data_IF_322272015540
#
_entry.id   IF_322272015540
#
_cell.length_a   1.000
_cell.length_b   1.000
_cell.length_c   1.000
_cell.angle_alpha   90.00
_cell.angle_beta   90.00
_cell.angle_gamma   90.00
#
_symmetry.space_group_name_H-M   'P 1'
#
loop_
_entity.id
_entity.type
_entity.pdbx_description
1 polymer ?
#
# COMPACT_ATOMS: atom_id res chain seq x y z
N UNK A 1 0.60 -1.54 -8.35
CA UNK A 1 -0.59 0.13 -7.97
C UNK A 1 -0.73 0.44 -9.73
N UNK A 2 -1.57 1.10 -9.82
CA UNK A 2 -1.83 1.96 -10.79
C UNK A 2 -1.77 3.03 -10.60
N UNK A 3 -0.78 3.75 -11.93
CA UNK A 3 -0.38 5.30 -11.47
C UNK A 3 -1.74 5.88 -12.36
N UNK A 4 -1.97 7.33 -11.96
CA UNK A 4 -2.93 8.17 -12.30
C UNK A 4 -2.70 8.05 -13.90
N UNK A 5 -3.51 7.66 -14.92
CA UNK A 5 -3.15 7.94 -16.63
C UNK A 5 -3.22 9.35 -16.76
N UNK A 6 -2.50 10.02 -17.12
CA UNK A 6 -2.41 11.66 -17.41
C UNK A 6 -1.07 11.65 -18.18
N UNK A 7 -0.85 12.45 -19.31
CA UNK A 7 0.63 13.09 -19.66
C UNK A 7 0.82 14.67 -19.09
N UNK A 8 1.95 14.91 -19.36
CA UNK A 8 2.65 15.79 -19.21
C UNK A 8 2.64 16.77 -20.21
N UNK A 9 2.01 16.09 -21.62
CA UNK A 9 2.13 16.44 -23.02
C UNK A 9 0.89 17.73 -23.33
N UNK A 10 1.06 18.69 -23.83
CA UNK A 10 0.04 19.62 -24.02
C UNK A 10 -0.73 19.07 -25.69
N UNK A 11 -2.35 19.26 -25.08
CA UNK A 11 -2.81 18.44 -26.36
C UNK A 11 -2.74 19.26 -27.85
N UNK A 12 -2.39 20.26 -28.16
CA UNK A 12 -2.19 21.12 -29.47
C UNK A 12 -0.56 20.50 -29.75
N UNK A 13 0.28 19.93 -29.11
CA UNK A 13 1.56 19.08 -29.41
C UNK A 13 1.26 18.01 -30.29
N UNK A 14 -0.01 17.36 -30.32
CA UNK A 14 -0.16 16.02 -30.89
C UNK A 14 -0.68 16.36 -32.19
N UNK A 15 -0.08 15.21 -33.19
CA UNK A 15 -0.31 15.44 -34.56
C UNK A 15 -1.58 14.71 -34.70
N UNK A 16 -1.57 13.28 -34.23
CA UNK A 16 -2.91 12.18 -34.35
C UNK A 16 -2.88 11.60 -32.93
N UNK A 17 -3.81 11.17 -32.87
CA UNK A 17 -3.92 9.88 -31.78
C UNK A 17 -4.75 11.20 -30.69
N UNK A 18 -5.26 10.06 -29.72
CA UNK A 18 -6.16 10.73 -28.28
C UNK A 18 -5.97 11.97 -27.70
N UNK A 19 -6.87 13.23 -28.01
CA UNK A 19 -6.05 14.54 -27.67
C UNK A 19 -7.21 14.75 -25.98
N UNK A 20 -7.66 13.88 -25.49
CA UNK A 20 -8.60 13.76 -24.76
C UNK A 20 -7.53 13.43 -23.18
N UNK A 21 -7.61 14.30 -22.14
CA UNK A 21 -6.43 14.17 -21.07
C UNK A 21 -7.44 13.19 -20.12
N UNK A 22 -8.94 13.22 -20.14
CA UNK A 22 -9.48 12.40 -19.12
C UNK A 22 -9.42 10.69 -19.61
N UNK A 23 -8.25 10.30 -20.50
CA UNK A 23 -8.73 8.58 -20.68
C UNK A 23 -8.74 8.04 -19.14
N UNK A 24 -9.12 8.20 -17.57
CA UNK A 24 -8.76 7.07 -16.40
C UNK A 24 -10.54 7.27 -16.44
N UNK A 25 -11.18 8.40 -17.01
CA UNK A 25 -12.51 8.40 -17.06
C UNK A 25 -13.06 7.69 -17.73
N UNK A 26 -13.22 7.62 -19.09
CA UNK A 26 -13.72 7.08 -19.80
C UNK A 26 -13.61 5.40 -19.95
N UNK A 27 -11.86 5.10 -19.58
CA UNK A 27 -11.83 3.92 -19.01
C UNK A 27 -13.14 2.90 -17.52
N UNK A 28 -13.31 3.90 -16.87
CA UNK A 28 -14.13 3.73 -15.61
C UNK A 28 -15.76 3.54 -16.22
N UNK A 29 -16.39 4.21 -17.38
CA UNK A 29 -17.32 4.70 -17.63
C UNK A 29 -17.68 3.12 -18.39
N UNK A 30 -16.52 2.97 -19.08
CA UNK A 30 -16.85 2.03 -20.06
C UNK A 30 -16.81 0.51 -19.54
N UNK A 31 -15.83 -0.01 -18.41
CA UNK A 31 -16.11 -1.12 -16.79
C UNK A 31 -17.19 -0.69 -16.70
N UNK A 32 -17.77 0.79 -16.11
CA UNK A 32 -19.27 0.39 -15.70
C UNK A 32 -20.09 -0.05 -16.90
N UNK A 33 -20.08 0.16 -18.23
CA UNK A 33 -20.88 -1.07 -19.03
C UNK A 33 -20.96 -2.14 -19.08
N UNK A 34 -20.36 -2.82 -19.12
CA UNK A 34 -19.37 -3.91 -18.93
C UNK A 34 -19.60 -4.58 -17.34
N UNK A 35 -19.89 -4.19 -16.25
CA UNK A 35 -20.15 -4.57 -15.36
C UNK A 35 -18.83 -5.22 -14.67
N UNK A 36 -17.65 -4.50 -15.37
CA UNK A 36 -16.16 -4.71 -14.70
C UNK A 36 -15.71 -3.74 -13.50
N UNK A 37 -15.38 -4.78 -12.19
CA UNK A 37 -14.93 -4.33 -10.96
C UNK A 37 -13.42 -4.12 -10.93
N UNK A 38 -12.62 -2.73 -10.56
CA UNK A 38 -11.53 -2.60 -10.16
C UNK A 38 -11.66 -2.85 -8.76
N UNK A 39 -10.84 -4.14 -8.58
CA UNK A 39 -10.12 -4.36 -7.15
C UNK A 39 -8.17 -3.73 -7.05
N UNK A 40 -7.91 -2.94 -7.55
CA UNK A 40 -6.18 -2.69 -8.19
C UNK A 40 -6.16 -1.35 -6.53
N UNK A 41 -4.92 -1.73 -5.98
CA UNK A 41 -4.89 -0.60 -4.72
C UNK A 41 -5.23 0.63 -4.72
N UNK A 42 -5.00 0.88 -6.36
CA UNK A 42 -5.75 2.89 -6.22
C UNK A 42 -7.26 2.79 -6.44
N UNK A 43 -7.74 1.57 -7.13
CA UNK A 43 -9.37 1.88 -6.57
C UNK A 43 -9.64 1.47 -5.34
N UNK A 44 -9.15 1.09 -4.24
CA UNK A 44 -9.50 0.59 -3.00
C UNK A 44 -9.22 1.72 -1.78
N UNK A 45 -8.08 2.63 -2.39
CA UNK A 45 -7.69 3.39 -1.11
C UNK A 45 -8.42 4.28 -0.92
N UNK A 46 -8.55 4.50 0.62
CA UNK A 46 -9.59 5.10 1.58
C UNK A 46 -10.12 6.38 0.97
N UNK A 47 -8.86 7.44 0.74
CA UNK A 47 -8.91 8.36 0.27
C UNK A 47 -9.77 8.45 -0.92
N UNK A 48 -10.26 7.54 -1.55
CA UNK A 48 -11.11 7.66 -2.92
C UNK A 48 -12.28 7.40 -2.43
N UNK A 49 -12.98 6.33 -1.39
CA UNK A 49 -13.88 5.49 -1.12
C UNK A 49 -14.30 5.71 0.19
N UNK A 50 -15.80 5.60 0.83
CA UNK A 50 -15.94 5.86 2.38
C UNK A 50 -15.65 4.72 2.83
N UNK A 51 -14.39 4.05 3.68
CA UNK A 51 -14.50 2.85 3.50
C UNK A 51 -14.80 2.93 4.91
N UNK A 52 -15.51 1.53 6.23
CA UNK A 52 -15.84 1.29 7.11
C UNK A 52 -14.63 1.27 8.21
N UNK A 53 -13.77 1.76 9.01
CA UNK A 53 -12.79 1.63 9.66
C UNK A 53 -13.41 0.37 10.81
N UNK A 54 -14.27 0.56 11.15
CA UNK A 54 -14.87 -0.55 12.47
C UNK A 54 -14.38 -2.01 11.97
N UNK A 55 -15.04 -2.38 11.26
CA UNK A 55 -14.40 -3.36 10.23
C UNK A 55 -13.70 -3.72 9.53
N UNK A 56 -12.67 -3.20 9.82
CA UNK A 56 -11.32 -2.95 9.01
C UNK A 56 -10.56 -4.29 9.61
N UNK A 57 -10.22 -4.93 9.39
CA UNK A 57 -9.10 -6.60 9.36
C UNK A 57 -7.91 -6.51 8.59
N UNK A 58 -6.71 -7.26 9.04
CA UNK A 58 -5.76 -7.81 8.51
C UNK A 58 -5.70 -8.78 7.46
N UNK A 59 -5.64 -8.44 6.07
CA UNK A 59 -5.47 -9.53 5.46
C UNK A 59 -4.05 -9.97 5.18
N UNK A 60 -3.39 -11.09 4.58
CA UNK A 60 -2.56 -11.58 4.10
C UNK A 60 -2.62 -12.76 2.79
N UNK A 61 -1.79 -12.05 1.61
CA UNK A 61 -1.71 -12.67 0.28
C UNK A 61 -0.39 -13.12 0.43
N UNK A 62 -0.23 -14.42 -0.13
CA UNK A 62 0.69 -15.28 -0.54
C UNK A 62 1.15 -15.17 -2.16
N UNK A 63 2.02 -14.99 -3.14
CA UNK A 63 2.24 -15.47 -4.43
C UNK A 63 3.40 -15.22 -4.81
N UNK A 64 4.04 -16.27 -5.80
CA UNK A 64 5.61 -16.09 -6.53
C UNK A 64 5.64 -15.32 -7.24
N UNK A 65 6.84 -14.32 -7.01
CA UNK A 65 7.62 -13.38 -7.75
C UNK A 65 8.81 -13.58 -8.06
N UNK A 66 9.61 -13.27 -9.72
CA UNK A 66 11.08 -13.62 -9.42
C UNK A 66 11.57 -14.39 -8.69
N UNK A 67 11.47 -15.46 -8.78
CA UNK A 67 11.89 -16.96 -8.08
C UNK A 67 11.98 -16.64 -6.53
N UNK A 68 11.31 -16.01 -5.86
CA UNK A 68 11.03 -16.05 -4.87
C UNK A 68 9.57 -15.96 -4.02
N UNK A 69 9.05 -15.74 -2.57
CA UNK A 69 7.83 -15.87 -2.36
C UNK A 69 7.67 -14.16 -1.89
N UNK A 70 6.37 -13.54 -2.42
CA UNK A 70 5.85 -12.20 -1.70
C UNK A 70 4.92 -12.53 -0.88
N UNK A 71 4.65 -11.64 0.15
CA UNK A 71 3.73 -11.23 0.81
C UNK A 71 2.88 -10.16 0.75
N UNK A 72 1.45 -9.94 0.35
CA UNK A 72 0.88 -9.04 0.26
C UNK A 72 0.31 -8.77 1.72
N UNK A 73 0.60 -7.56 2.97
CA UNK A 73 -0.36 -7.57 4.23
C UNK A 73 -0.77 -6.31 4.12
N UNK A 74 -2.57 -6.60 4.03
CA UNK A 74 -3.47 -5.38 3.71
C UNK A 74 -4.33 -5.08 4.94
N UNK A 75 -4.26 -4.12 5.31
CA UNK A 75 -5.70 -3.27 6.16
C UNK A 75 -6.41 -3.19 5.85
N UNK A 76 -8.36 -3.52 5.77
CA UNK A 76 -9.31 -3.05 4.89
C UNK A 76 -10.52 -3.98 5.03
N UNK A 77 -11.42 -3.34 5.03
CA UNK A 77 -12.69 -3.56 4.99
C UNK A 77 -13.29 -4.23 4.80
N UNK A 78 -14.44 -4.80 4.70
CA UNK A 78 -15.95 -5.81 4.03
C UNK A 78 -16.10 -5.29 2.41
N UNK A 79 -16.13 -4.07 2.61
CA UNK A 79 -16.29 -3.53 1.27
C UNK A 79 -15.02 -3.13 0.22
N UNK A 80 -13.64 -3.76 0.59
CA UNK A 80 -12.42 -3.75 0.17
C UNK A 80 -11.82 -2.60 -0.04
N UNK A 81 -12.27 -1.10 0.86
CA UNK A 81 -11.48 0.01 1.37
C UNK A 81 -10.19 -0.50 1.73
N UNK A 82 -9.44 0.08 1.28
CA UNK A 82 -7.84 -0.55 1.93
C UNK A 82 -7.42 1.37 2.58
N UNK A 83 -6.92 0.82 3.64
CA UNK A 83 -6.66 1.45 4.74
C UNK A 83 -4.99 1.97 4.64
N UNK A 84 -4.57 1.02 4.19
CA UNK A 84 -3.14 0.72 4.39
C UNK A 84 -2.61 -0.96 4.36
N UNK A 85 -1.27 -0.64 3.58
CA UNK A 85 -0.47 -2.19 3.25
C UNK A 85 1.34 -2.48 3.58
N UNK A 86 1.51 -3.33 3.61
CA UNK A 86 3.03 -3.80 3.66
C UNK A 86 3.15 -4.75 2.45
N UNK A 87 4.26 -4.37 1.62
CA UNK A 87 5.31 -5.49 0.38
C UNK A 87 5.94 -6.51 1.42
N UNK A 88 5.97 -7.51 1.81
CA UNK A 88 6.91 -8.22 1.92
C UNK A 88 7.81 -9.47 0.98
N UNK A 89 9.15 -9.57 1.11
CA UNK A 89 9.97 -10.44 0.53
C UNK A 89 10.71 -11.09 1.36
N UNK A 90 10.28 -12.87 1.17
CA UNK A 90 10.99 -13.78 1.51
C UNK A 90 12.27 -13.80 1.44
N UNK A 91 13.22 -14.01 2.84
CA UNK A 91 14.79 -14.05 1.47
C UNK A 91 15.03 -14.96 2.77
N UNK A 92 16.43 -15.60 2.04
CA UNK A 92 16.99 -16.75 3.04
C UNK A 92 17.20 -16.74 4.42
N UNK A 93 17.31 -15.63 4.85
CA UNK A 93 17.57 -15.60 6.16
C UNK A 93 16.90 -14.23 7.33
N UNK A 94 15.80 -13.65 6.55
CA UNK A 94 15.14 -12.32 6.86
C UNK A 94 14.34 -12.15 6.04
N UNK A 95 12.98 -11.57 6.63
CA UNK A 95 12.02 -10.97 5.49
C UNK A 95 12.42 -9.29 5.67
N UNK A 96 12.08 -9.60 4.20
CA UNK A 96 12.49 -7.78 3.97
C UNK A 96 11.30 -6.59 3.56
N UNK A 97 10.90 -6.34 4.14
CA UNK A 97 9.77 -5.16 4.09
C UNK A 97 10.02 -3.76 3.05
N UNK A 98 9.66 -4.02 1.54
CA UNK A 98 10.09 -2.68 0.66
C UNK A 98 9.02 -1.89 0.74
N UNK A 99 8.38 -2.14 1.16
CA UNK A 99 6.92 -1.07 0.63
C UNK A 99 6.34 -1.15 2.53
N UNK A 100 6.16 0.04 3.15
CA UNK A 100 4.73 0.03 3.74
C UNK A 100 4.15 1.76 3.70
N UNK A 101 2.94 1.55 3.46
CA UNK A 101 1.98 2.07 2.84
C UNK A 101 0.79 2.54 4.12
N UNK A 102 0.60 3.64 4.60
CA UNK A 102 -0.69 3.76 5.27
C UNK A 102 -1.26 4.83 4.39
N UNK A 103 -2.73 5.02 4.24
CA UNK A 103 -3.19 5.96 3.80
C UNK A 103 -3.71 6.67 5.11
N UNK A 104 -3.66 8.26 4.61
CA UNK A 104 -4.15 9.19 5.92
C UNK A 104 -5.49 9.77 5.18
N UNK A 105 -6.17 10.14 6.12
CA UNK A 105 -6.96 11.25 5.76
C UNK A 105 -6.50 12.42 4.70
N UNK A 106 -6.47 12.23 3.84
CA UNK A 106 -6.87 13.42 2.37
C UNK A 106 -8.13 13.33 3.14
N UNK A 107 -8.00 14.77 3.69
CA UNK A 107 -9.40 15.50 4.01
C UNK A 107 -10.29 15.69 2.86
N UNK A 108 -11.68 14.79 3.12
CA UNK A 108 -12.63 14.81 2.30
C UNK A 108 -13.00 16.68 2.58
N UNK A 109 -12.62 17.29 1.73
CA UNK A 109 -12.78 19.02 2.12
C UNK A 109 -14.17 18.98 2.45
N UNK A 110 -14.41 19.28 4.21
CA UNK A 110 -15.60 19.45 4.12
C UNK A 110 -16.19 18.70 5.86
N UNK A 111 -15.31 17.62 5.92
CA UNK A 111 -15.37 16.27 7.29
C UNK A 111 -14.46 16.47 8.11
N UNK A 112 -15.11 17.00 9.66
CA UNK A 112 -13.52 16.66 10.70
C UNK A 112 -13.80 15.02 10.95
N UNK A 113 -12.91 14.60 10.29
CA UNK A 113 -12.46 13.39 10.54
C UNK A 113 -11.26 12.82 11.49
N UNK A 114 -10.85 13.60 12.49
CA UNK A 114 -9.55 13.92 13.33
C UNK A 114 -9.37 12.28 14.10
N UNK A 115 -8.55 11.92 14.13
CA UNK A 115 -8.28 11.05 15.29
C UNK A 115 -8.08 8.99 14.82
N UNK A 116 -9.28 8.20 13.33
CA UNK A 116 -8.93 7.12 12.82
C UNK A 116 -7.85 6.33 12.82
N UNK A 117 -6.53 6.74 11.94
CA UNK A 117 -5.50 6.07 11.78
C UNK A 117 -4.43 6.10 12.23
N UNK A 118 -4.65 5.90 13.47
CA UNK A 118 -3.39 6.24 14.70
C UNK A 118 -2.74 4.62 14.92
N UNK A 119 -2.48 4.17 14.25
CA UNK A 119 -1.44 2.74 14.38
C UNK A 119 -1.63 1.64 13.97
N UNK A 120 -2.24 2.06 12.40
CA UNK A 120 -2.21 1.14 11.13
C UNK A 120 -1.17 0.11 10.75
N UNK A 121 0.20 1.42 10.68
CA UNK A 121 1.30 1.20 10.51
C UNK A 121 2.00 0.12 11.54
N UNK A 122 1.82 0.30 12.75
CA UNK A 122 2.33 -0.65 13.53
C UNK A 122 1.33 -1.95 13.69
N UNK A 123 -0.10 -2.16 13.39
CA UNK A 123 -0.41 -3.19 13.32
C UNK A 123 -0.15 -4.35 12.04
N UNK A 124 0.31 -3.42 11.14
CA UNK A 124 0.77 -4.23 9.85
C UNK A 124 2.27 -4.86 9.91
N UNK A 125 3.22 -3.66 10.86
CA UNK A 125 4.83 -4.23 11.17
C UNK A 125 4.33 -5.52 12.64
N UNK A 126 3.84 -5.27 13.17
CA UNK A 126 3.36 -6.52 13.92
C UNK A 126 3.12 -7.91 13.33
N UNK A 127 2.41 -7.61 12.51
CA UNK A 127 1.84 -8.74 11.50
C UNK A 127 2.94 -9.63 10.50
N UNK A 128 3.73 -8.22 10.26
CA UNK A 128 4.83 -8.63 9.51
C UNK A 128 6.09 -9.36 10.31
N UNK A 129 6.19 -8.84 11.27
CA UNK A 129 7.29 -9.49 12.73
C UNK A 129 6.31 -10.86 13.00
N UNK A 130 5.04 -10.94 13.17
CA UNK A 130 4.97 -13.04 13.66
C UNK A 130 4.80 -13.55 12.46
N UNK A 131 4.28 -12.87 11.20
CA UNK A 131 4.76 -13.93 9.92
C UNK A 131 5.82 -14.34 10.08
N UNK A 132 7.48 -13.52 9.91
CA UNK A 132 8.30 -13.61 10.05
C UNK A 132 8.90 -14.65 11.08
N UNK A 133 8.70 -14.74 11.63
CA UNK A 133 8.46 -16.09 13.29
C UNK A 133 7.93 -17.18 13.06
N UNK A 134 6.48 -16.67 12.49
CA UNK A 134 6.06 -18.28 11.57
C UNK A 134 7.21 -19.30 10.67
N UNK A 135 7.91 -18.03 9.73
CA UNK A 135 8.87 -18.73 8.54
C UNK A 135 9.95 -19.24 9.38
N UNK A 136 10.36 -18.84 10.51
CA UNK A 136 11.60 -19.41 11.30
C UNK A 136 12.67 -18.21 11.04
N UNK A 137 12.43 -17.36 10.15
CA UNK A 137 13.07 -16.26 10.07
C UNK A 137 13.71 -15.51 11.24
N UNK A 138 15.34 -14.93 11.67
CA UNK A 138 15.20 -14.25 12.87
C UNK A 138 15.66 -12.83 12.92
N UNK A 139 15.19 -12.57 11.62
CA UNK A 139 15.45 -10.87 11.21
C UNK A 139 14.43 -10.15 10.36
N UNK A 140 14.41 -8.86 10.30
CA UNK A 140 13.59 -8.32 9.67
C UNK A 140 14.15 -7.15 8.98
N UNK A 141 14.19 -6.71 7.85
CA UNK A 141 14.74 -5.58 7.20
C UNK A 141 13.82 -4.81 6.46
N UNK A 142 14.12 -3.37 6.61
CA UNK A 142 12.93 -2.58 5.80
C UNK A 142 13.73 -1.67 5.19
N UNK A 143 13.02 -1.36 3.36
CA UNK A 143 13.64 0.07 2.96
C UNK A 143 13.07 1.19 3.54
N UNK A 144 13.78 2.36 3.90
CA UNK A 144 13.38 3.17 4.64
C UNK A 144 13.99 4.48 4.19
N UNK A 145 13.42 5.43 3.46
CA UNK A 145 13.69 6.76 3.25
C UNK A 145 13.79 7.77 4.61
N UNK A 146 15.20 8.17 3.96
CA UNK A 146 16.15 9.01 5.65
C UNK A 146 15.33 9.73 6.24
N UNK A 147 13.76 10.56 5.91
CA UNK A 147 12.92 11.32 6.81
C UNK A 147 11.15 9.95 6.95
N UNK A 148 11.73 8.52 7.35
CA UNK A 148 10.84 8.08 7.70
C UNK A 148 11.37 6.88 8.69
N UNK A 149 12.76 6.96 8.90
CA UNK A 149 13.47 6.43 9.79
C UNK A 149 13.14 5.85 11.41
N UNK A 150 12.97 7.37 12.26
CA UNK A 150 12.70 7.84 12.85
C UNK A 150 11.49 7.02 13.41
N UNK A 151 10.47 6.79 12.69
CA UNK A 151 9.41 6.32 12.58
C UNK A 151 9.27 4.44 13.33
N UNK A 152 10.68 3.95 12.56
CA UNK A 152 10.99 2.91 12.64
C UNK A 152 11.59 2.90 13.76
N UNK A 153 12.73 3.75 14.19
CA UNK A 153 13.36 3.74 15.71
C UNK A 153 12.44 3.38 16.97
N UNK A 154 11.25 4.26 16.56
CA UNK A 154 10.41 4.29 17.99
C UNK A 154 9.48 2.70 17.41
N UNK A 155 9.48 1.50 16.85
CA UNK A 155 9.25 0.07 16.85
C UNK A 155 10.63 -0.89 16.98
N UNK A 156 11.36 -0.30 17.21
CA UNK A 156 12.49 -1.12 18.08
C UNK A 156 13.65 -1.58 16.67
N UNK A 157 13.56 -0.91 15.29
CA UNK A 157 14.39 -0.77 14.66
C UNK A 157 15.58 0.24 14.91
N UNK A 158 16.80 -0.34 14.22
CA UNK A 158 17.81 -0.21 14.19
C UNK A 158 18.70 0.24 12.80
N UNK A 159 19.68 1.12 12.70
CA UNK A 159 19.91 1.36 11.51
C UNK A 159 20.79 0.59 11.13
N UNK A 160 20.48 -0.31 10.08
CA UNK A 160 21.36 -1.73 9.20
C UNK A 160 22.04 -1.03 7.90
N UNK A 161 22.96 -0.34 8.00
CA UNK A 161 23.93 0.26 6.62
C UNK A 161 22.26 0.97 5.42
N UNK A 162 21.88 0.94 4.78
CA UNK A 162 21.24 1.22 3.81
C UNK A 162 19.42 1.24 4.30
N UNK A 163 19.03 0.17 5.54
CA UNK A 163 18.16 -0.50 5.78
C UNK A 163 17.71 0.10 6.86
N UNK A 164 16.70 -0.23 7.58
CA UNK A 164 16.23 -0.17 9.22
C UNK A 164 15.99 -1.97 9.37
N UNK A 165 16.59 -2.24 10.65
CA UNK A 165 16.43 -3.85 10.70
C UNK A 165 16.32 -3.73 12.44
N UNK A 166 15.41 -5.19 12.51
CA UNK A 166 15.15 -5.60 14.00
C UNK A 166 15.37 -6.98 13.92
N UNK A 167 16.08 -7.99 14.94
CA UNK A 167 15.87 -8.93 15.40
C UNK A 167 14.31 -9.52 15.81
N UNK A 168 14.00 -10.65 15.52
CA UNK A 168 13.03 -11.47 16.05
C UNK A 168 13.31 -12.70 16.74
#
# INVERSE_FOLDING_TARGET
RVMRIQRDIPSFKIVQDLKNSNLRQLVNEEMKHKDWKCSCIRCREAGRNKGDFSKAAIKTMKYNASNGVEYFIEYSDNNNVLFGFARLRMMKNFMFIRELHVYGEQAIIGEEGSIQHRGIGKKLMLKAEELAEKLGLKKIKVISGVGVREYYRKLGYSRDWFYMSKNI
#
